data_IF_031091567969
#
_entry.id   IF_031091567969
#
_cell.length_a   1.000
_cell.length_b   1.000
_cell.length_c   1.000
_cell.angle_alpha   90.00
_cell.angle_beta   90.00
_cell.angle_gamma   90.00
#
_symmetry.space_group_name_H-M   'P 1'
#
loop_
_entity.id
_entity.type
_entity.pdbx_description
1 polymer ?
#
# COMPACT_ATOMS: atom_id res chain seq x y z
N UNK A 1 -30.68 -37.53 -53.63
CA UNK A 1 -30.50 -36.03 -53.64
C UNK A 1 -30.42 -36.02 -51.75
N UNK A 2 -28.80 -34.98 -51.97
CA UNK A 2 -28.64 -34.84 -50.34
C UNK A 2 -29.30 -33.44 -49.90
N UNK A 3 -29.29 -33.72 -48.55
CA UNK A 3 -29.46 -32.18 -47.81
C UNK A 3 -28.86 -32.43 -46.34
N UNK A 4 -27.19 -32.02 -46.47
CA UNK A 4 -26.75 -32.39 -45.39
C UNK A 4 -26.65 -30.75 -44.32
N UNK A 5 -27.55 -30.57 -43.65
CA UNK A 5 -27.78 -30.13 -42.83
C UNK A 5 -26.32 -29.66 -41.88
N UNK A 6 -25.18 -28.58 -42.24
CA UNK A 6 -24.08 -28.54 -41.40
C UNK A 6 -24.22 -27.19 -40.41
N UNK A 7 -24.39 -27.38 -39.44
CA UNK A 7 -24.28 -26.43 -38.34
C UNK A 7 -23.27 -26.07 -37.80
N UNK A 8 -23.07 -25.14 -38.41
CA UNK A 8 -21.54 -24.26 -38.14
C UNK A 8 -21.71 -23.78 -36.34
N UNK A 9 -20.90 -24.55 -35.70
CA UNK A 9 -20.79 -24.06 -34.65
C UNK A 9 -19.75 -22.90 -34.70
N UNK A 10 -20.54 -22.21 -33.95
CA UNK A 10 -19.59 -20.74 -33.54
C UNK A 10 -18.67 -20.93 -32.33
N UNK A 11 -17.10 -21.28 -32.55
CA UNK A 11 -16.63 -21.24 -31.83
C UNK A 11 -16.41 -19.84 -31.09
N UNK A 12 -17.00 -19.82 -29.97
CA UNK A 12 -16.50 -18.69 -28.75
C UNK A 12 -14.85 -18.37 -29.07
N UNK A 13 -14.02 -17.40 -29.73
CA UNK A 13 -13.00 -17.31 -30.02
C UNK A 13 -12.69 -17.12 -28.39
N UNK A 14 -12.22 -17.49 -27.19
CA UNK A 14 -12.02 -17.28 -25.90
C UNK A 14 -10.87 -16.45 -26.10
N UNK A 15 -11.15 -15.55 -25.72
CA UNK A 15 -9.49 -14.31 -25.06
C UNK A 15 -9.00 -14.42 -24.08
N UNK A 16 -7.66 -14.36 -24.46
CA UNK A 16 -6.41 -14.73 -23.44
C UNK A 16 -6.07 -13.87 -22.42
N UNK A 17 -6.11 -13.26 -21.37
CA UNK A 17 -5.48 -12.25 -20.23
C UNK A 17 -4.62 -12.01 -20.05
N UNK A 18 -3.62 -11.47 -19.44
CA UNK A 18 -2.13 -11.86 -18.92
C UNK A 18 -2.36 -11.94 -17.62
N UNK A 19 -1.51 -13.17 -17.20
CA UNK A 19 -1.52 -13.81 -15.17
C UNK A 19 -0.11 -13.07 -15.49
N UNK A 20 -0.23 -12.81 -13.77
CA UNK A 20 1.00 -12.14 -13.16
C UNK A 20 1.34 -13.05 -11.72
N UNK A 21 2.26 -13.49 -11.28
CA UNK A 21 2.57 -14.15 -10.21
C UNK A 21 3.89 -13.81 -9.75
N UNK A 22 3.50 -12.94 -8.52
CA UNK A 22 4.75 -12.11 -7.84
C UNK A 22 6.00 -13.38 -7.29
N UNK A 23 7.44 -13.18 -7.24
CA UNK A 23 8.47 -13.55 -6.51
C UNK A 23 7.99 -14.61 -5.08
N UNK A 24 7.06 -13.45 -4.50
CA UNK A 24 7.18 -13.75 -3.07
C UNK A 24 5.73 -14.80 -2.97
N UNK A 25 4.70 -15.21 -4.24
CA UNK A 25 3.76 -15.98 -4.22
C UNK A 25 4.48 -17.07 -4.31
N UNK A 26 5.77 -17.43 -5.41
CA UNK A 26 6.39 -18.45 -5.53
C UNK A 26 6.84 -19.37 -4.70
N UNK A 27 8.04 -17.69 -4.06
CA UNK A 27 8.24 -18.36 -2.83
C UNK A 27 7.66 -18.91 -1.51
N UNK A 28 6.27 -18.13 -1.36
CA UNK A 28 5.52 -18.66 -0.03
C UNK A 28 4.78 -20.31 -0.64
N UNK A 29 4.36 -20.04 -1.79
CA UNK A 29 3.90 -21.72 -2.21
C UNK A 29 4.95 -22.96 -2.00
N UNK A 30 6.32 -22.43 -2.37
CA UNK A 30 7.67 -23.04 -1.82
C UNK A 30 7.78 -23.83 -0.64
N UNK A 31 7.02 -23.50 0.72
CA UNK A 31 7.39 -23.63 1.67
C UNK A 31 6.79 -25.02 1.89
N UNK A 32 7.40 -25.78 2.93
CA UNK A 32 6.74 -27.15 3.72
C UNK A 32 6.23 -26.88 4.85
N UNK A 33 6.06 -25.36 5.83
CA UNK A 33 5.17 -25.43 6.64
C UNK A 33 4.12 -24.27 6.82
N UNK A 34 2.87 -24.58 7.09
CA UNK A 34 2.00 -23.81 7.17
C UNK A 34 2.39 -22.71 8.31
N UNK A 35 1.86 -21.58 7.91
CA UNK A 35 1.88 -20.51 8.84
C UNK A 35 0.60 -20.52 10.16
N UNK A 36 1.55 -20.79 11.59
CA UNK A 36 0.57 -20.81 12.30
C UNK A 36 0.17 -19.44 13.31
N UNK A 37 0.53 -18.18 12.58
CA UNK A 37 0.19 -16.56 13.23
C UNK A 37 -1.66 -16.99 13.36
N UNK A 38 -1.53 -15.77 14.46
CA UNK A 38 -3.21 -15.76 14.83
C UNK A 38 -4.17 -16.10 13.89
N UNK A 39 -3.70 -14.94 12.58
CA UNK A 39 -4.53 -14.68 11.11
C UNK A 39 -4.78 -16.07 10.48
N UNK A 40 -3.87 -16.77 10.45
CA UNK A 40 -3.80 -17.78 9.97
C UNK A 40 -4.43 -19.33 10.89
N UNK A 41 -4.87 -19.25 11.80
CA UNK A 41 -5.80 -20.11 13.06
C UNK A 41 -6.75 -20.08 12.64
N UNK A 42 -7.69 -18.83 12.54
CA UNK A 42 -8.79 -18.13 12.27
C UNK A 42 -9.46 -18.31 11.03
N UNK A 43 -8.81 -18.52 10.28
CA UNK A 43 -9.08 -18.40 8.30
C UNK A 43 -9.02 -19.81 8.54
N UNK A 44 -10.11 -19.97 6.88
CA UNK A 44 -10.74 -21.11 6.69
C UNK A 44 -10.15 -21.12 4.91
N UNK A 45 -10.32 -22.32 4.47
CA UNK A 45 -9.96 -22.27 2.75
C UNK A 45 -8.68 -22.35 2.41
N UNK A 46 -8.14 -21.69 1.63
CA UNK A 46 -6.67 -21.27 0.89
C UNK A 46 -5.91 -20.27 1.29
N UNK A 47 -6.81 -19.14 2.22
CA UNK A 47 -6.23 -18.44 2.91
C UNK A 47 -4.90 -18.97 3.41
N UNK A 48 -3.35 -17.87 3.43
CA UNK A 48 -4.09 -16.40 2.30
C UNK A 48 -3.42 -16.02 0.84
N UNK A 49 -4.18 -16.87 0.10
CA UNK A 49 -3.47 -17.01 -1.22
C UNK A 49 -4.98 -15.77 -1.73
N UNK A 50 -4.97 -14.47 -2.33
CA UNK A 50 -5.61 -13.82 -3.00
C UNK A 50 -5.58 -13.79 -4.52
N UNK A 51 -6.75 -13.35 -5.23
CA UNK A 51 -6.14 -12.98 -6.45
C UNK A 51 -7.46 -11.44 -6.87
N UNK A 52 -6.45 -11.15 -8.08
CA UNK A 52 -7.42 -9.29 -8.26
C UNK A 52 -6.67 -9.79 -9.61
N UNK A 53 -8.53 -9.35 -9.94
CA UNK A 53 -8.30 -9.12 -11.40
C UNK A 53 -8.76 -7.53 -12.16
N UNK A 54 -7.85 -7.23 -12.67
CA UNK A 54 -7.70 -6.21 -13.03
C UNK A 54 -7.61 -5.77 -14.47
N UNK A 55 -9.06 -5.38 -14.75
CA UNK A 55 -9.04 -5.51 -16.64
C UNK A 55 -8.77 -6.36 -17.21
N UNK A 56 -8.10 -6.89 -18.13
CA UNK A 56 -7.30 -7.86 -18.74
C UNK A 56 -6.27 -8.46 -18.00
N UNK A 57 -5.83 -8.55 -16.74
CA UNK A 57 -5.02 -9.02 -16.05
C UNK A 57 -5.28 -9.45 -14.83
N UNK A 58 -5.00 -10.81 -14.88
CA UNK A 58 -5.05 -11.72 -13.42
C UNK A 58 -3.97 -11.51 -12.52
N UNK A 59 -3.71 -11.30 -11.20
CA UNK A 59 -2.54 -11.21 -10.55
C UNK A 59 -2.93 -11.77 -9.04
N UNK A 60 -1.84 -12.83 -9.01
CA UNK A 60 -1.68 -13.85 -8.03
C UNK A 60 -0.87 -13.00 -6.97
N UNK A 61 -1.56 -13.00 -5.38
CA UNK A 61 -1.06 -11.90 -4.04
C UNK A 61 -1.89 -13.16 -3.21
N UNK A 62 -1.26 -12.68 -1.80
CA UNK A 62 -1.30 -12.83 -0.46
C UNK A 62 -1.63 -11.69 0.27
N UNK A 63 -2.43 -12.31 1.13
CA UNK A 63 -2.63 -11.11 2.06
C UNK A 63 -1.34 -11.44 3.42
N UNK A 64 -1.13 -9.80 3.50
CA UNK A 64 -0.45 -9.31 4.51
C UNK A 64 -1.08 -9.49 5.81
N UNK A 65 -1.92 -9.92 6.40
CA UNK A 65 -2.34 -10.22 7.71
C UNK A 65 -1.50 -11.35 8.12
N UNK A 66 -1.52 -12.31 6.90
CA UNK A 66 -0.78 -13.51 7.56
C UNK A 66 1.14 -13.35 7.35
N UNK A 67 1.12 -13.50 8.81
CA UNK A 67 3.15 -13.23 8.78
C UNK A 67 4.21 -13.77 8.02
N UNK A 68 3.30 -14.86 7.20
CA UNK A 68 4.46 -15.35 6.34
C UNK A 68 4.46 -15.13 5.46
N UNK A 69 3.24 -14.81 4.75
CA UNK A 69 3.20 -14.09 3.46
C UNK A 69 3.73 -12.67 3.28
N UNK A 70 3.70 -11.93 4.55
CA UNK A 70 4.21 -10.22 5.02
C UNK A 70 5.66 -10.40 5.03
N UNK A 71 6.64 -12.06 5.11
CA UNK A 71 7.53 -12.06 5.45
C UNK A 71 8.02 -12.03 3.87
N UNK A 72 7.28 -12.95 2.81
CA UNK A 72 7.84 -13.17 1.69
C UNK A 72 7.92 -11.42 0.59
N UNK A 73 6.46 -11.21 0.91
CA UNK A 73 6.34 -9.62 0.53
C UNK A 73 7.35 -8.83 1.34
N UNK A 74 7.58 -8.39 2.20
CA UNK A 74 8.49 -7.60 3.04
C UNK A 74 9.95 -7.84 2.30
N UNK A 75 10.64 -8.81 2.63
CA UNK A 75 11.66 -9.03 3.18
C UNK A 75 13.01 -9.05 2.14
N UNK A 76 12.54 -9.57 0.93
CA UNK A 76 12.95 -9.98 -0.19
C UNK A 76 12.86 -8.88 -0.84
N UNK A 77 13.89 -8.62 -1.36
CA UNK A 77 13.89 -7.44 -2.39
C UNK A 77 13.84 -7.33 -3.40
N UNK A 78 13.99 -8.94 -4.30
CA UNK A 78 13.00 -9.33 -5.42
C UNK A 78 11.40 -10.01 -5.24
N UNK A 79 10.72 -9.48 -4.53
CA UNK A 79 9.27 -10.06 -3.92
C UNK A 79 8.44 -9.67 -5.13
N UNK A 80 8.37 -8.48 -5.96
CA UNK A 80 7.77 -7.66 -7.03
C UNK A 80 8.61 -8.88 -8.10
N UNK A 81 9.63 -9.21 -8.78
CA UNK A 81 9.62 -9.59 -9.87
C UNK A 81 8.45 -10.69 -10.07
N UNK A 82 7.84 -9.98 -11.39
CA UNK A 82 6.64 -10.49 -11.96
C UNK A 82 6.87 -11.62 -12.67
N UNK A 83 6.32 -12.86 -12.76
CA UNK A 83 6.34 -14.22 -13.16
C UNK A 83 5.01 -14.10 -14.44
N UNK A 84 5.10 -13.94 -15.36
CA UNK A 84 4.51 -13.87 -16.61
C UNK A 84 3.75 -15.28 -17.21
N UNK A 85 2.19 -15.25 -17.28
CA UNK A 85 1.83 -16.13 -17.75
C UNK A 85 0.30 -15.74 -19.00
N UNK A 86 -0.55 -16.60 -19.44
CA UNK A 86 -1.60 -16.02 -19.77
C UNK A 86 -2.94 -17.50 -19.48
N UNK A 87 -3.91 -16.47 -19.05
CA UNK A 87 -5.13 -17.29 -18.81
C UNK A 87 -6.47 -16.81 -19.51
N UNK A 88 -7.49 -17.94 -19.23
CA UNK A 88 -8.98 -17.43 -19.94
C UNK A 88 -9.30 -15.97 -19.35
N UNK A 89 -10.41 -15.26 -20.42
CA UNK A 89 -10.81 -14.13 -19.55
C UNK A 89 -12.20 -14.51 -18.50
N UNK A 90 -12.39 -13.66 -17.69
CA UNK A 90 -13.54 -13.81 -16.81
C UNK A 90 -14.48 -12.27 -18.09
N UNK A 91 -13.71 -11.44 -18.70
CA UNK A 91 -14.80 -10.70 -19.34
C UNK A 91 -15.16 -9.31 -18.85
N UNK A 92 -14.14 -8.93 -17.74
CA UNK A 92 -14.33 -7.90 -17.22
C UNK A 92 -14.03 -6.86 -17.97
N UNK A 93 -14.71 -5.83 -18.00
CA UNK A 93 -15.07 -4.36 -18.87
C UNK A 93 -13.37 -3.63 -18.16
N UNK A 94 -12.81 -2.72 -18.50
CA UNK A 94 -11.53 -2.14 -18.72
C UNK A 94 -11.83 -0.40 -18.35
N UNK A 95 -11.32 0.11 -17.35
CA UNK A 95 -11.14 1.72 -17.37
C UNK A 95 -9.54 1.59 -17.30
N UNK A 96 -9.38 2.17 -19.09
CA UNK A 96 -7.83 3.29 -19.43
C UNK A 96 -7.39 3.71 -18.24
N UNK A 97 -8.06 4.70 -18.25
CA UNK A 97 -7.44 5.69 -16.86
C UNK A 97 -7.06 5.04 -16.10
N UNK A 98 -8.03 4.85 -14.97
CA UNK A 98 -7.43 3.91 -13.90
C UNK A 98 -6.33 3.07 -14.09
N UNK A 99 -6.00 1.86 -15.35
CA UNK A 99 -4.66 1.24 -15.30
C UNK A 99 -3.32 1.90 -15.86
N UNK A 100 -3.86 3.15 -16.27
CA UNK A 100 -2.79 4.01 -16.60
C UNK A 100 -1.63 4.66 -15.62
N UNK A 101 -3.08 5.40 -14.98
CA UNK A 101 -2.55 6.17 -13.06
C UNK A 101 -2.10 5.35 -12.51
N UNK A 102 -2.84 4.05 -12.21
CA UNK A 102 -2.41 2.79 -11.21
C UNK A 102 -0.70 2.46 -11.63
N UNK A 103 -0.50 2.80 -12.72
CA UNK A 103 0.80 1.85 -13.76
C UNK A 103 1.60 3.04 -13.36
N UNK A 104 1.75 4.57 -13.96
CA UNK A 104 2.37 5.38 -13.12
C UNK A 104 2.41 5.72 -11.91
N UNK A 105 1.30 5.00 -11.06
CA UNK A 105 1.83 4.97 -9.43
C UNK A 105 3.08 4.31 -9.41
N UNK A 106 3.02 3.09 -9.73
CA UNK A 106 3.96 2.21 -9.76
C UNK A 106 5.29 2.82 -10.38
N UNK A 107 5.47 3.15 -11.36
CA UNK A 107 6.52 3.92 -11.98
C UNK A 107 7.19 4.04 -10.82
N UNK A 108 6.25 5.43 -10.29
CA UNK A 108 6.76 5.96 -9.28
C UNK A 108 7.28 5.41 -8.36
N UNK A 109 7.00 4.32 -7.39
CA UNK A 109 6.89 3.64 -6.72
C UNK A 109 8.33 2.58 -7.27
N UNK A 110 8.84 2.24 -8.49
CA UNK A 110 10.07 1.55 -8.57
C UNK A 110 11.26 2.53 -9.36
N UNK A 111 10.72 3.69 -9.42
CA UNK A 111 11.66 4.43 -9.66
C UNK A 111 13.03 4.59 -9.32
N UNK A 112 14.37 4.23 -9.51
CA UNK A 112 15.58 4.47 -8.20
C UNK A 112 15.83 5.60 -8.10
N UNK A 113 16.12 6.62 -8.50
CA UNK A 113 16.10 8.33 -8.26
C UNK A 113 15.36 8.34 -6.94
N UNK A 114 14.73 7.83 -6.60
CA UNK A 114 13.14 8.28 -5.58
C UNK A 114 13.60 7.61 -4.27
N UNK A 115 13.57 8.00 -3.19
CA UNK A 115 13.20 7.30 -1.68
C UNK A 115 11.94 7.48 -1.52
N UNK A 116 11.84 6.35 -0.63
CA UNK A 116 10.08 6.06 -0.54
C UNK A 116 9.39 7.85 -0.13
N UNK A 117 9.93 8.57 0.50
CA UNK A 117 9.56 9.88 0.95
C UNK A 117 8.87 10.45 -0.53
N UNK A 118 9.94 10.73 -1.39
CA UNK A 118 10.36 11.31 -2.83
C UNK A 118 9.45 10.38 -3.65
N UNK A 119 8.74 9.56 -3.48
CA UNK A 119 7.87 8.46 -4.30
C UNK A 119 6.61 8.57 -3.67
N UNK A 120 6.17 8.70 -2.18
CA UNK A 120 4.84 9.34 -1.93
C UNK A 120 4.50 10.81 -2.91
N UNK A 121 5.29 11.46 -2.43
CA UNK A 121 5.54 12.85 -2.73
C UNK A 121 5.10 13.23 -4.24
N UNK A 122 5.98 12.33 -5.47
CA UNK A 122 5.56 12.14 -6.14
C UNK A 122 4.36 11.17 -6.84
N UNK A 123 3.72 10.53 -6.33
CA UNK A 123 2.73 9.93 -6.06
C UNK A 123 1.62 10.89 -5.79
N UNK A 124 1.73 11.63 -4.83
CA UNK A 124 0.69 12.73 -4.74
C UNK A 124 0.18 13.91 -5.57
N UNK A 125 1.66 14.67 -6.16
CA UNK A 125 1.57 15.46 -7.35
C UNK A 125 0.49 14.57 -8.85
N UNK A 126 0.94 13.63 -8.39
CA UNK A 126 0.04 12.68 -9.83
C UNK A 126 -1.31 12.81 -9.70
N UNK A 127 -1.46 12.32 -8.35
CA UNK A 127 -3.01 12.44 -7.87
C UNK A 127 -3.49 13.78 -7.95
N UNK A 128 -2.73 14.36 -7.50
CA UNK A 128 -3.61 16.07 -7.31
C UNK A 128 -3.82 16.39 -8.99
N UNK A 129 -2.86 16.33 -9.86
CA UNK A 129 -2.98 16.13 -11.71
C UNK A 129 -4.12 15.27 -11.41
N UNK A 130 -4.41 14.33 -11.88
CA UNK A 130 -5.22 13.26 -12.56
C UNK A 130 -6.52 13.64 -11.52
N UNK A 131 -6.62 14.05 -10.70
CA UNK A 131 -7.99 14.97 -10.33
C UNK A 131 -8.26 15.63 -10.81
N UNK A 132 -7.76 16.48 -11.36
CA UNK A 132 -7.91 18.31 -11.75
C UNK A 132 -8.41 17.28 -13.78
N UNK A 133 -7.70 16.67 -13.86
CA UNK A 133 -8.02 16.27 -15.60
C UNK A 133 -9.36 15.02 -14.98
N UNK A 134 -9.92 14.88 -14.31
CA UNK A 134 -10.99 14.32 -14.10
C UNK A 134 -11.99 15.30 -14.14
N UNK A 135 -12.13 16.80 -13.24
CA UNK A 135 -12.53 17.68 -13.05
C UNK A 135 -12.68 18.43 -14.35
N UNK A 136 -11.89 18.37 -15.06
CA UNK A 136 -11.84 19.09 -16.30
C UNK A 136 -12.42 18.39 -17.55
N UNK A 137 -12.85 16.91 -16.95
CA UNK A 137 -13.07 15.95 -17.82
C UNK A 137 -12.25 16.00 -19.18
N UNK A 138 -11.32 15.74 -18.95
CA UNK A 138 -9.78 15.70 -19.70
C UNK A 138 -9.33 13.93 -19.50
N UNK A 139 -9.98 13.10 -19.58
CA UNK A 139 -9.66 11.67 -19.10
C UNK A 139 -9.31 10.62 -20.26
N UNK A 140 -7.92 11.36 -20.46
CA UNK A 140 -7.11 10.48 -22.11
C UNK A 140 -5.86 9.83 -21.30
N UNK A 141 -5.60 8.93 -21.30
CA UNK A 141 -4.73 7.90 -20.72
C UNK A 141 -3.00 8.74 -20.89
N UNK A 142 -3.23 9.00 -22.48
CA UNK A 142 -1.85 9.49 -22.62
C UNK A 142 -1.29 11.08 -21.57
N UNK A 143 -2.19 11.70 -20.97
CA UNK A 143 -1.98 12.51 -20.27
C UNK A 143 -1.46 12.60 -19.09
N UNK A 144 -1.74 11.23 -18.47
CA UNK A 144 -1.37 10.28 -17.41
C UNK A 144 0.31 10.04 -17.35
N UNK A 145 0.27 9.20 -18.93
CA UNK A 145 1.69 8.77 -18.91
C UNK A 145 2.90 10.20 -19.49
N UNK A 146 2.56 11.29 -19.84
CA UNK A 146 2.97 11.97 -20.46
C UNK A 146 3.38 12.93 -19.37
N UNK A 147 2.81 12.93 -18.08
CA UNK A 147 2.65 13.30 -16.73
C UNK A 147 3.76 12.42 -15.91
N UNK A 148 3.55 11.08 -15.95
CA UNK A 148 4.24 10.03 -15.12
C UNK A 148 5.79 10.73 -15.41
N UNK A 149 6.35 10.66 -17.75
CA UNK A 149 7.42 10.86 -18.12
C UNK A 149 7.93 12.26 -17.62
N UNK A 150 7.36 13.24 -17.22
CA UNK A 150 7.66 14.72 -16.81
C UNK A 150 8.37 14.52 -15.06
N UNK A 151 7.28 13.62 -14.56
CA UNK A 151 7.73 13.13 -13.01
C UNK A 151 8.83 12.39 -12.43
N UNK A 152 9.10 11.38 -13.76
CA UNK A 152 10.63 10.60 -14.10
C UNK A 152 12.20 11.66 -14.12
N UNK A 153 11.87 12.65 -15.31
CA UNK A 153 12.85 13.54 -15.39
C UNK A 153 12.90 14.50 -14.55
N UNK A 154 11.98 15.14 -13.31
CA UNK A 154 12.15 15.57 -12.61
C UNK A 154 12.68 14.63 -11.29
N UNK A 155 12.63 13.76 -11.20
CA UNK A 155 13.05 12.50 -10.51
C UNK A 155 14.32 12.80 -10.54
N UNK A 156 14.74 12.13 -11.84
CA UNK A 156 16.37 12.03 -12.17
C UNK A 156 17.50 13.52 -11.60
N UNK A 157 16.39 14.96 -11.95
CA UNK A 157 17.00 16.05 -11.83
C UNK A 157 17.36 16.35 -10.28
N UNK A 158 17.02 15.20 -9.22
CA UNK A 158 16.60 15.81 -8.00
C UNK A 158 15.61 16.50 -7.50
N UNK A 159 14.33 17.29 -8.45
CA UNK A 159 14.14 18.25 -7.88
C UNK A 159 12.54 17.74 -7.14
N UNK A 160 12.23 16.96 -7.30
CA UNK A 160 10.92 16.39 -6.40
C UNK A 160 11.51 16.15 -5.05
N UNK A 161 12.70 15.72 -4.58
CA UNK A 161 13.02 15.59 -3.44
C UNK A 161 13.75 16.86 -2.76
N UNK A 162 13.96 17.99 -3.60
CA UNK A 162 13.88 19.46 -2.86
C UNK A 162 13.18 19.92 -2.95
N UNK A 163 11.84 19.57 -3.62
CA UNK A 163 10.18 20.36 -3.73
C UNK A 163 9.73 19.41 -2.50
N UNK A 164 10.17 18.18 -1.51
CA UNK A 164 9.62 17.90 -0.49
C UNK A 164 10.18 18.69 0.65
N UNK A 165 11.11 18.93 0.65
CA UNK A 165 11.71 19.42 1.33
C UNK A 165 11.96 20.97 1.54
N UNK A 166 11.06 21.38 0.89
CA UNK A 166 10.33 22.91 1.13
C UNK A 166 9.40 22.79 1.39
N UNK A 167 8.62 21.70 1.70
CA UNK A 167 7.37 21.34 2.50
C UNK A 167 7.20 22.11 3.63
N UNK A 168 6.22 22.90 4.02
CA UNK A 168 6.05 23.14 5.69
C UNK A 168 5.52 22.25 6.30
N UNK A 169 6.03 22.02 7.76
CA UNK A 169 5.75 20.98 8.64
C UNK A 169 4.29 21.38 8.45
N UNK A 170 3.29 20.71 8.92
CA UNK A 170 2.21 21.48 9.34
C UNK A 170 1.49 19.62 10.41
N UNK A 171 2.66 20.55 11.79
CA UNK A 171 2.64 19.23 12.69
C UNK A 171 0.79 18.55 12.88
N UNK A 172 0.15 19.49 13.00
CA UNK A 172 -1.40 18.91 13.78
C UNK A 172 -1.95 17.77 13.31
N UNK A 173 -2.35 17.75 11.70
CA UNK A 173 -2.03 16.67 11.09
C UNK A 173 -1.49 15.33 11.95
N UNK A 174 -0.51 15.15 12.00
CA UNK A 174 0.93 13.84 12.56
C UNK A 174 0.00 13.89 13.71
N UNK A 175 0.26 14.98 14.40
CA UNK A 175 -0.55 14.88 15.57
C UNK A 175 -1.71 14.04 15.98
N UNK A 176 -2.82 14.67 15.58
CA UNK A 176 -4.39 13.58 15.18
C UNK A 176 -4.34 12.09 14.53
N UNK A 177 -3.50 12.32 13.64
CA UNK A 177 -2.93 11.54 13.23
C UNK A 177 -2.58 9.93 14.19
N UNK A 178 -1.46 10.64 14.97
CA UNK A 178 -0.91 9.67 16.20
C UNK A 178 -1.84 9.27 17.29
N UNK A 179 -2.97 10.67 17.63
CA UNK A 179 -3.94 9.89 18.45
C UNK A 179 -4.59 8.90 18.18
N UNK A 180 -5.27 9.00 17.00
CA UNK A 180 -6.24 8.13 16.16
C UNK A 180 -5.25 6.71 16.49
N UNK A 181 -4.38 6.53 16.45
CA UNK A 181 -3.45 5.10 16.47
C UNK A 181 -3.91 4.61 17.93
N UNK A 182 -4.61 5.34 19.08
CA UNK A 182 -4.97 4.67 20.31
C UNK A 182 -5.86 3.80 20.30
N UNK A 183 -7.07 4.22 18.81
CA UNK A 183 -7.96 3.37 18.41
C UNK A 183 -7.58 1.81 18.00
N UNK A 184 -6.29 1.67 18.01
CA UNK A 184 -6.00 0.10 17.56
C UNK A 184 -5.81 -1.11 18.37
N UNK A 185 -6.22 -2.39 18.02
CA UNK A 185 -6.04 -3.43 18.61
C UNK A 185 -6.11 -4.12 17.55
N UNK A 186 -4.65 -4.38 17.80
CA UNK A 186 -3.68 -5.33 17.00
C UNK A 186 -3.64 -6.36 17.99
N UNK A 187 -3.91 -7.53 17.27
CA UNK A 187 -3.55 -8.87 17.55
C UNK A 187 -2.36 -9.21 17.49
N UNK A 188 -1.85 -8.95 18.35
CA UNK A 188 0.23 -9.56 18.45
C UNK A 188 0.89 -10.63 18.84
N UNK A 189 1.45 -11.25 17.60
CA UNK A 189 1.92 -12.60 18.39
C UNK A 189 3.62 -12.41 18.73
N UNK A 190 3.20 -11.82 19.96
CA UNK A 190 4.48 -11.69 20.88
C UNK A 190 4.46 -12.19 22.32
N UNK A 191 5.50 -12.22 22.80
CA UNK A 191 5.30 -12.66 24.61
C UNK A 191 4.52 -11.52 25.51
N UNK A 192 3.76 -12.73 25.87
CA UNK A 192 2.45 -11.93 26.60
C UNK A 192 3.08 -10.23 27.32
N UNK A 193 3.95 -10.23 28.04
CA UNK A 193 4.06 -8.84 29.23
C UNK A 193 4.65 -7.80 27.74
N UNK A 194 5.16 -8.04 26.80
CA UNK A 194 5.77 -7.26 25.47
C UNK A 194 4.19 -6.98 24.90
N UNK A 195 3.33 -7.63 24.72
CA UNK A 195 2.17 -7.10 24.15
C UNK A 195 1.30 -6.68 24.56
N UNK A 196 1.10 -7.02 26.23
CA UNK A 196 0.54 -5.74 27.27
C UNK A 196 0.85 -4.66 27.22
N UNK A 197 2.44 -4.44 27.64
CA UNK A 197 3.11 -3.11 27.36
C UNK A 197 2.89 -2.49 26.28
N UNK A 198 2.98 -2.27 24.95
CA UNK A 198 2.80 -2.38 23.47
C UNK A 198 1.52 -1.75 23.59
N UNK A 199 0.71 -2.45 23.89
CA UNK A 199 -1.08 -1.89 23.33
C UNK A 199 -1.55 -1.48 24.85
N UNK A 200 -0.60 -1.38 25.93
CA UNK A 200 -1.09 -0.21 26.82
C UNK A 200 -0.29 1.47 26.28
N UNK A 201 0.70 1.13 26.08
CA UNK A 201 1.30 2.47 25.00
C UNK A 201 0.68 2.80 24.04
N UNK A 202 -0.03 2.08 22.94
CA UNK A 202 -0.93 2.71 22.07
C UNK A 202 -2.35 3.06 22.80
N UNK A 203 -2.81 2.52 23.47
CA UNK A 203 -4.19 2.97 23.89
C UNK A 203 -3.82 4.08 24.78
N UNK A 204 -2.55 4.46 25.08
CA UNK A 204 -2.62 5.63 26.41
C UNK A 204 -2.81 7.32 25.13
N UNK A 205 -2.60 6.80 24.03
CA UNK A 205 -2.70 8.08 22.85
C UNK A 205 -3.73 8.18 22.71
N UNK A 206 -5.06 7.97 22.70
CA UNK A 206 -6.17 7.81 22.35
C UNK A 206 -6.32 8.93 23.91
N UNK A 207 -6.12 9.12 25.31
CA UNK A 207 -6.17 9.74 26.22
C UNK A 207 -5.24 11.00 26.36
N UNK A 208 -4.61 11.22 25.73
CA UNK A 208 -3.34 11.71 25.99
C UNK A 208 -3.59 13.48 25.67
N UNK A 209 -3.81 14.54 26.41
CA UNK A 209 -3.86 15.70 25.77
C UNK A 209 -3.29 16.50 24.49
N UNK A 210 -3.07 17.23 24.02
CA UNK A 210 -2.79 17.62 22.58
C UNK A 210 -1.71 18.37 22.88
N UNK A 211 -1.50 18.67 23.13
CA UNK A 211 0.68 19.22 23.99
C UNK A 211 1.24 17.93 24.24
N UNK A 212 0.61 17.04 24.78
CA UNK A 212 1.56 15.69 25.49
C UNK A 212 1.71 14.89 24.25
N UNK A 213 0.57 15.00 22.94
CA UNK A 213 0.72 14.51 22.26
C UNK A 213 1.43 14.15 20.88
N UNK A 214 1.81 16.14 21.13
CA UNK A 214 2.44 16.65 20.31
C UNK A 214 4.56 16.42 20.86
N UNK A 215 4.42 16.84 22.11
CA UNK A 215 5.79 16.28 22.34
C UNK A 215 6.05 14.94 22.29
N UNK A 216 4.82 13.89 22.37
CA UNK A 216 5.03 12.54 21.78
C UNK A 216 5.72 12.10 20.43
N UNK A 217 4.85 12.66 19.72
CA UNK A 217 4.97 12.81 17.75
C UNK A 217 6.50 13.02 17.69
N UNK A 218 7.02 13.99 18.67
CA UNK A 218 8.36 14.57 18.11
C UNK A 218 9.64 13.85 19.13
N UNK A 219 9.06 13.40 19.88
CA UNK A 219 10.12 11.93 20.32
C UNK A 219 10.25 10.87 19.72
N UNK A 220 8.94 10.44 19.09
CA UNK A 220 9.13 8.94 18.62
C UNK A 220 9.50 9.37 16.96
N UNK A 221 9.28 10.56 16.34
CA UNK A 221 10.16 10.63 14.95
C UNK A 221 11.58 11.38 15.29
N UNK A 222 12.26 11.25 16.27
CA UNK A 222 13.39 11.37 16.46
C UNK A 222 13.90 9.97 17.03
N UNK A 223 13.39 9.19 16.64
CA UNK A 223 13.92 7.91 16.95
C UNK A 223 14.36 6.95 15.32
N UNK A 224 16.00 6.75 15.71
CA UNK A 224 16.41 6.03 14.43
C UNK A 224 15.49 4.56 14.24
N UNK A 225 15.32 4.43 12.63
CA UNK A 225 14.83 2.69 12.66
C UNK A 225 15.87 2.38 11.66
N UNK A 226 16.64 2.10 12.60
CA UNK A 226 18.31 0.97 11.73
C UNK A 226 17.69 -0.12 10.85
N UNK A 227 16.82 -1.10 10.79
CA UNK A 227 15.92 -2.29 9.95
C UNK A 227 15.60 -1.67 8.97
N UNK A 228 14.83 -0.20 8.99
CA UNK A 228 14.55 0.49 7.90
C UNK A 228 15.48 0.71 6.84
N UNK A 229 16.52 1.84 7.27
CA UNK A 229 17.23 2.34 7.33
C UNK A 229 18.52 1.36 6.18
N UNK A 230 18.49 0.32 6.83
CA UNK A 230 19.43 -1.05 6.50
C UNK A 230 18.62 -1.82 5.16
N UNK A 231 18.01 -1.65 5.51
CA UNK A 231 16.70 -2.88 4.42
C UNK A 231 15.41 -1.75 3.68
N UNK A 232 15.99 -0.38 2.89
CA UNK A 232 14.85 0.43 2.96
C UNK A 232 13.94 -0.20 1.71
N UNK A 233 14.07 -1.38 0.99
CA UNK A 233 13.58 -2.17 0.27
C UNK A 233 12.63 -2.65 1.15
N UNK A 234 11.97 -2.60 2.67
CA UNK A 234 11.40 -3.75 3.18
C UNK A 234 9.83 -2.25 2.86
N UNK A 235 10.41 -1.02 2.94
CA UNK A 235 8.88 -0.16 3.09
C UNK A 235 8.58 0.04 1.53
N UNK A 236 9.05 -0.44 0.90
CA UNK A 236 9.12 -0.03 -0.89
C UNK A 236 8.38 -0.98 -1.38
N UNK A 237 8.73 -2.39 -0.98
CA UNK A 237 7.53 -3.77 -0.76
C UNK A 237 6.88 -3.06 -0.09
N UNK A 238 6.85 -3.00 0.92
CA UNK A 238 4.71 -2.34 1.31
C UNK A 238 4.00 -1.74 0.25
N UNK A 239 5.02 -0.60 -0.37
CA UNK A 239 4.16 0.54 -1.24
C UNK A 239 3.49 -0.45 -2.28
N UNK A 240 4.48 -1.07 -3.24
CA UNK A 240 4.38 -1.86 -4.57
C UNK A 240 3.40 -2.47 -4.11
N UNK A 241 3.57 -3.71 -3.07
CA UNK A 241 2.41 -4.30 -2.48
C UNK A 241 0.81 -3.39 -2.32
N UNK A 242 0.81 -2.35 -2.41
CA UNK A 242 -0.26 -1.69 -2.44
C UNK A 242 -1.04 -1.26 -3.31
N UNK A 243 -0.02 -0.52 -4.55
CA UNK A 243 -0.59 -0.34 -5.60
C UNK A 243 -0.58 -1.44 -6.57
N UNK A 244 0.02 -2.71 -5.87
CA UNK A 244 0.08 -3.77 -7.30
C UNK A 244 -1.71 -4.67 -6.90
N UNK A 245 -1.95 -4.62 -5.32
CA UNK A 245 -3.00 -5.02 -4.78
C UNK A 245 -4.31 -4.53 -5.56
N UNK A 246 -5.06 -3.95 -4.86
CA UNK A 246 -6.24 -2.96 -5.33
C UNK A 246 -6.22 -1.62 -6.14
N UNK A 247 -5.19 -1.46 -6.62
CA UNK A 247 -4.32 -0.20 -7.68
C UNK A 247 -5.02 1.20 -6.61
N UNK A 248 -4.10 2.09 -6.86
CA UNK A 248 -4.37 3.56 -6.08
C UNK A 248 -4.99 4.21 -7.55
N UNK A 249 -5.81 4.99 -7.21
CA UNK A 249 -6.98 5.62 -6.58
C UNK A 249 -8.03 4.30 -6.16
N UNK A 250 -7.99 3.14 -6.93
CA UNK A 250 -8.89 1.92 -6.43
C UNK A 250 -9.99 2.94 -7.14
N UNK A 251 -11.08 1.47 -7.56
CA UNK A 251 -11.90 1.23 -8.81
C UNK A 251 -12.92 2.34 -8.40
N UNK A 252 -13.33 3.19 -9.28
CA UNK A 252 -14.49 4.08 -9.01
C UNK A 252 -13.85 5.09 -7.40
N UNK A 253 -12.75 5.27 -7.29
CA UNK A 253 -12.46 6.62 -6.44
C UNK A 253 -13.12 8.00 -6.94
N UNK A 254 -13.47 8.65 -6.50
CA UNK A 254 -13.92 10.10 -6.76
C UNK A 254 -13.18 11.41 -6.26
N UNK A 255 -12.52 10.60 -5.17
CA UNK A 255 -11.45 11.58 -4.02
C UNK A 255 -9.95 10.99 -4.65
N UNK A 256 -9.11 11.52 -5.61
CA UNK A 256 -7.88 11.17 -5.48
C UNK A 256 -7.30 11.39 -4.16
N UNK A 257 -7.15 12.50 -3.63
CA UNK A 257 -6.94 12.84 -1.98
C UNK A 257 -7.13 12.13 -1.08
N UNK A 258 -8.01 11.40 -0.97
CA UNK A 258 -7.67 10.12 0.09
C UNK A 258 -7.47 8.79 -0.51
N UNK A 259 -7.04 8.55 -1.13
CA UNK A 259 -6.50 7.65 -1.66
C UNK A 259 -4.95 7.84 -0.95
N UNK A 260 -4.31 9.28 -1.32
CA UNK A 260 -2.53 9.83 -0.61
C UNK A 260 -2.63 9.86 0.70
N UNK A 261 -4.07 10.29 1.08
CA UNK A 261 -4.11 10.29 2.52
C UNK A 261 -4.10 8.82 3.21
N UNK A 262 -4.83 7.78 2.66
CA UNK A 262 -4.89 6.09 3.13
C UNK A 262 -3.08 6.25 3.07
N UNK A 263 -2.51 6.13 2.08
CA UNK A 263 -1.48 5.60 1.37
C UNK A 263 -0.32 6.51 2.75
N UNK A 264 -0.25 7.45 2.95
CA UNK A 264 0.85 8.06 3.35
C UNK A 264 0.33 7.82 4.94
N UNK A 265 -1.05 7.60 5.44
CA UNK A 265 -0.84 7.78 6.59
C UNK A 265 -0.22 5.94 7.18
N UNK A 266 -0.23 5.42 6.42
CA UNK A 266 -0.27 4.09 6.32
C UNK A 266 1.43 3.50 6.73
N UNK A 267 2.39 4.19 5.77
CA UNK A 267 3.66 4.70 6.16
C UNK A 267 3.88 5.25 7.26
N UNK A 268 3.10 6.36 7.87
CA UNK A 268 3.26 6.60 9.01
C UNK A 268 2.94 5.91 10.59
N UNK A 269 2.01 5.29 10.27
CA UNK A 269 1.60 4.56 11.23
C UNK A 269 2.30 3.00 11.69
N UNK A 270 2.92 2.63 10.52
CA UNK A 270 4.09 1.69 10.43
C UNK A 270 5.42 2.29 11.09
N UNK A 271 5.70 3.72 10.98
CA UNK A 271 6.89 4.19 11.46
C UNK A 271 6.80 4.28 12.84
N UNK A 272 5.69 4.97 13.04
CA UNK A 272 5.21 5.24 14.53
C UNK A 272 5.18 3.61 15.43
N UNK A 273 4.39 3.29 15.14
CA UNK A 273 4.71 1.76 15.54
C UNK A 273 6.38 1.28 15.46
N UNK A 274 6.56 1.19 15.09
CA UNK A 274 8.40 0.94 14.80
C UNK A 274 9.08 1.86 16.01
N UNK A 275 8.81 2.68 16.42
CA UNK A 275 9.65 3.83 17.12
C UNK A 275 8.96 3.20 18.29
N UNK A 276 7.82 3.30 18.41
CA UNK A 276 6.95 2.70 19.77
C UNK A 276 7.98 1.88 20.25
N UNK A 277 7.91 0.51 19.80
CA UNK A 277 8.29 -0.78 20.10
C UNK A 277 10.02 -0.60 20.34
N UNK A 278 10.67 0.34 19.89
CA UNK A 278 11.83 0.94 20.49
C UNK A 278 12.10 1.31 21.84
N UNK A 279 11.09 2.03 22.31
CA UNK A 279 10.89 2.51 23.63
C UNK A 279 11.15 1.87 24.87
N UNK A 280 10.92 0.33 24.95
CA UNK A 280 11.04 -0.62 25.67
C UNK A 280 11.83 -1.99 25.33
N UNK A 281 12.36 -1.70 24.12
CA UNK A 281 13.00 -2.58 23.55
C UNK A 281 14.04 -2.32 22.50
N UNK A 282 15.10 -2.92 23.05
CA UNK A 282 16.69 -2.64 22.16
C UNK A 282 16.74 -2.61 20.82
N UNK A 283 16.19 -3.17 19.94
CA UNK A 283 16.19 -3.65 18.28
C UNK A 283 14.78 -3.77 18.35
N UNK A 284 14.82 -3.19 16.85
CA UNK A 284 12.96 -3.68 15.88
C UNK A 284 14.07 -5.10 14.58
N UNK A 285 13.47 -6.39 15.16
CA UNK A 285 14.17 -6.92 14.03
C UNK A 285 13.26 -7.48 12.88
N UNK A 286 13.49 -8.17 11.88
CA UNK A 286 12.64 -8.60 11.11
C UNK A 286 11.63 -9.13 11.47
N UNK A 287 11.69 -9.99 12.69
CA UNK A 287 10.06 -11.05 13.45
C UNK A 287 9.61 -9.95 13.72
N UNK A 288 10.09 -8.96 14.58
CA UNK A 288 8.96 -8.25 15.22
C UNK A 288 7.94 -7.36 14.28
N UNK A 289 9.08 -6.89 13.46
CA UNK A 289 8.30 -5.81 12.13
C UNK A 289 7.19 -6.50 11.42
N UNK A 290 7.58 -7.87 10.61
CA UNK A 290 6.38 -8.77 10.38
C UNK A 290 5.39 -8.87 11.35
N UNK A 291 5.61 -9.28 12.99
CA UNK A 291 4.31 -9.16 13.65
C UNK A 291 3.83 -8.21 13.73
N UNK A 292 4.18 -6.40 13.97
CA UNK A 292 3.58 -5.30 13.51
C UNK A 292 2.94 -5.25 12.23
N UNK A 293 3.66 -5.21 11.20
CA UNK A 293 3.06 -5.05 9.95
C UNK A 293 1.86 -5.87 9.88
N UNK A 294 1.75 -7.36 10.23
CA UNK A 294 0.45 -8.33 9.85
C UNK A 294 -0.41 -8.30 10.76
N UNK A 295 -0.18 -7.29 12.56
CA UNK A 295 -0.97 -7.20 12.85
C UNK A 295 -1.73 -5.96 12.40
N UNK A 296 -0.83 -4.90 12.32
CA UNK A 296 -1.96 -3.45 11.30
C UNK A 296 -2.37 -3.67 10.12
N UNK A 297 -1.86 -4.42 9.26
CA UNK A 297 -2.91 -5.06 8.15
C UNK A 297 -3.86 -5.70 8.45
N UNK A 298 -3.91 -6.62 9.27
CA UNK A 298 -5.68 -7.09 9.31
C UNK A 298 -6.28 -6.34 10.44
N UNK A 299 -5.58 -5.15 11.05
CA UNK A 299 -7.02 -4.30 11.91
C UNK A 299 -6.92 -3.16 10.62
N UNK A 300 -6.45 -2.98 9.58
CA UNK A 300 -6.73 -1.96 8.79
C UNK A 300 -7.66 -2.78 7.93
N UNK A 301 -7.33 -3.79 7.64
CA UNK A 301 -8.78 -4.51 6.47
C UNK A 301 -9.90 -4.93 7.31
N UNK A 302 -9.98 -4.52 8.52
CA UNK A 302 -11.01 -4.26 9.09
C UNK A 302 -11.86 -2.97 9.56
N UNK A 303 -11.37 -2.07 9.44
CA UNK A 303 -11.59 -0.57 9.13
C UNK A 303 -12.53 -0.25 7.86
N UNK A 304 -13.76 0.47 8.04
CA UNK A 304 -14.35 1.16 7.08
C UNK A 304 -13.43 2.02 6.62
N UNK A 305 -13.71 2.04 5.29
CA UNK A 305 -12.43 3.38 4.35
C UNK A 305 -13.86 4.78 4.54
N UNK A 306 -13.30 5.15 5.27
CA UNK A 306 -14.42 6.35 5.56
C UNK A 306 -14.36 7.21 4.34
N UNK A 307 -15.39 7.62 3.53
CA UNK A 307 -15.29 8.80 2.84
C UNK A 307 -15.81 9.77 3.31
N UNK A 308 -14.81 11.53 3.70
CA UNK A 308 -15.18 12.06 4.34
C UNK A 308 -15.40 13.22 3.07
N UNK A 309 -16.89 12.87 2.78
CA UNK A 309 -17.38 13.69 1.97
C UNK A 309 -17.68 15.32 1.96
N UNK A 310 -17.04 15.63 3.05
CA UNK A 310 -17.43 17.03 3.91
C UNK A 310 -15.77 17.16 3.05
N UNK A 311 -14.41 17.18 2.72
CA UNK A 311 -13.68 17.88 2.45
C UNK A 311 -13.38 17.86 0.51
N UNK A 312 -12.56 18.73 0.20
CA UNK A 312 -12.24 18.98 -1.26
C UNK A 312 -11.44 18.01 -1.56
N UNK A 313 -10.86 17.12 -2.75
CA UNK A 313 -9.58 16.78 -2.84
C UNK A 313 -8.27 17.08 -2.64
N UNK A 314 -8.47 18.41 -2.92
CA UNK A 314 -7.08 19.26 -2.76
C UNK A 314 -6.96 19.61 -1.23
N UNK A 315 -8.12 19.47 -0.17
CA UNK A 315 -7.50 19.47 1.33
C UNK A 315 -6.85 18.34 1.70
N UNK A 316 -7.81 17.05 1.30
CA UNK A 316 -7.32 15.82 1.47
C UNK A 316 -5.82 15.36 1.68
N UNK A 317 -5.63 15.55 -0.34
CA UNK A 317 -4.19 15.53 0.02
C UNK A 317 -2.86 16.45 0.36
N UNK A 318 -3.78 17.75 0.53
CA UNK A 318 -2.59 18.64 1.47
C UNK A 318 -2.92 17.79 3.17
N UNK A 319 -3.23 16.86 3.63
CA UNK A 319 -3.42 16.45 4.63
C UNK A 319 -2.84 15.48 4.84
N UNK A 320 -2.56 14.44 3.61
CA UNK A 320 -1.63 12.98 3.25
C UNK A 320 -0.16 13.56 3.31
N UNK A 321 -0.01 14.76 2.41
CA UNK A 321 1.34 15.06 2.40
C UNK A 321 2.20 15.15 3.41
N UNK A 322 1.32 16.05 4.52
CA UNK A 322 1.79 16.21 5.75
C UNK A 322 1.98 15.48 6.47
N UNK A 323 1.75 13.76 6.53
CA UNK A 323 2.05 12.47 6.76
C UNK A 323 3.22 12.41 6.77
N UNK A 324 3.80 12.28 5.77
CA UNK A 324 5.17 12.27 4.67
C UNK A 324 6.60 12.42 5.49
#
# INVERSE_FOLDING_TARGET
MSIAATAAAGAACMELIEHYQPEYVIRFNARQEACSCPACQAASGEWPKTRITLGNQQRESLNAACESAAREILLNPDAFMLHAGEIESDGHEQNPWDEALNQQCINMAVHPALALESSLYAIGVLLSKAQRYVEENQRDPQNLNDMGEQLAQLAEAGVLSEQLALLPPIEVNRVEALGEMGAMRLNLNLPPMQKMMFMLKLSELAVMEPARLQERLRELEQKPLPLLEEKPWILRNALIYRLYGEGVPGNSADNYGEALMSLTRQFFQLKMLSAMWLEDNQSLTEEVFIVLFSAWSSWQAQQPQAEDAKHTADYVLLHGLSLI
#
